data_IF_471911297561
#
_entry.id   IF_471911297561
#
_cell.length_a   1.000
_cell.length_b   1.000
_cell.length_c   1.000
_cell.angle_alpha   90.00
_cell.angle_beta   90.00
_cell.angle_gamma   90.00
#
_symmetry.space_group_name_H-M   'P 1'
#
loop_
_entity.id
_entity.type
_entity.pdbx_description
1 polymer ?
#
# COMPACT_ATOMS: atom_id res chain seq x y z
N UNK A 1 36.32 -12.39 15.62
CA UNK A 1 35.68 -10.80 15.31
C UNK A 1 34.36 -10.73 16.36
N UNK A 2 33.64 -11.87 16.02
CA UNK A 2 32.27 -11.74 16.35
C UNK A 2 32.30 -11.45 18.21
N UNK A 3 32.89 -12.28 19.05
CA UNK A 3 33.13 -11.82 20.15
C UNK A 3 33.66 -10.69 20.76
N UNK A 4 34.73 -10.12 19.78
CA UNK A 4 35.02 -8.63 20.33
C UNK A 4 34.42 -7.93 19.88
N UNK A 5 33.11 -7.82 19.02
CA UNK A 5 32.31 -7.10 18.47
C UNK A 5 31.00 -7.30 20.06
N UNK A 6 31.16 -8.28 20.36
CA UNK A 6 29.74 -8.37 21.11
C UNK A 6 30.89 -8.15 22.91
N UNK A 7 31.61 -8.06 22.65
CA UNK A 7 32.65 -6.97 24.06
C UNK A 7 32.36 -6.06 23.76
N UNK A 8 32.55 -5.36 22.70
CA UNK A 8 32.52 -4.02 22.31
C UNK A 8 30.72 -3.46 22.63
N UNK A 9 29.99 -4.18 22.24
CA UNK A 9 28.76 -4.19 22.54
C UNK A 9 27.86 -4.42 23.90
N UNK A 10 28.96 -5.04 25.35
CA UNK A 10 28.43 -5.07 26.26
C UNK A 10 29.64 -3.83 26.99
N UNK A 11 31.05 -3.25 26.37
CA UNK A 11 31.39 -2.26 27.17
C UNK A 11 30.82 -0.81 26.92
N UNK A 12 30.04 -0.79 25.94
CA UNK A 12 29.34 0.61 25.74
C UNK A 12 28.06 0.74 27.30
N UNK A 13 27.95 0.07 28.04
CA UNK A 13 26.87 0.21 29.09
C UNK A 13 27.47 0.67 30.33
N UNK A 14 28.74 1.66 29.90
CA UNK A 14 28.71 3.09 30.72
C UNK A 14 27.62 3.81 30.65
N UNK A 15 26.57 4.11 32.15
CA UNK A 15 25.92 5.11 32.00
C UNK A 15 25.77 6.21 31.72
N UNK A 16 26.23 7.18 30.26
CA UNK A 16 25.64 8.29 30.45
C UNK A 16 24.14 8.00 29.74
N UNK A 17 23.23 8.46 30.55
CA UNK A 17 22.17 8.30 30.05
C UNK A 17 21.70 9.57 29.88
N UNK A 18 22.06 10.08 28.54
CA UNK A 18 21.72 11.16 27.56
C UNK A 18 20.19 11.95 27.72
N UNK A 19 19.73 12.08 29.01
CA UNK A 19 18.23 12.60 28.72
C UNK A 19 18.17 14.11 28.31
N UNK A 20 16.99 13.66 26.56
CA UNK A 20 16.59 15.20 26.59
C UNK A 20 15.68 15.60 27.37
N UNK A 21 15.37 17.08 27.69
CA UNK A 21 14.83 17.54 28.15
C UNK A 21 13.98 18.56 27.21
N UNK A 22 13.04 18.43 27.09
CA UNK A 22 11.52 19.48 26.40
C UNK A 22 11.36 20.11 27.06
N UNK A 23 11.49 21.87 26.67
CA UNK A 23 11.02 22.68 27.95
C UNK A 23 9.51 22.86 27.13
N UNK A 24 8.58 23.73 27.61
CA UNK A 24 7.26 24.09 26.87
C UNK A 24 5.95 23.27 26.49
N UNK A 25 6.13 22.43 27.34
CA UNK A 25 5.03 21.25 27.34
C UNK A 25 4.08 21.71 27.92
N UNK A 26 3.26 21.62 26.88
CA UNK A 26 1.98 22.18 27.51
C UNK A 26 0.97 21.57 28.11
N UNK A 27 0.58 20.38 27.49
CA UNK A 27 0.08 19.14 28.08
C UNK A 27 0.32 17.87 27.58
N UNK A 28 -0.31 16.95 27.82
CA UNK A 28 -0.74 15.66 27.44
C UNK A 28 -1.81 15.21 26.93
N UNK A 29 -2.49 14.16 26.03
CA UNK A 29 -3.02 13.38 25.54
C UNK A 29 -3.15 11.95 26.16
N UNK A 30 -4.12 11.55 26.65
CA UNK A 30 -4.28 10.02 26.73
C UNK A 30 -5.03 9.61 25.53
N UNK A 31 -4.13 8.47 24.67
CA UNK A 31 -5.13 8.17 23.15
C UNK A 31 -5.03 6.58 23.62
N UNK A 32 -6.48 5.75 23.39
CA UNK A 32 -6.67 4.34 23.82
C UNK A 32 -5.60 3.69 22.59
N UNK A 33 -5.01 2.54 23.44
CA UNK A 33 -4.05 1.90 22.38
C UNK A 33 -2.64 2.17 21.96
N UNK A 34 -2.75 4.18 22.42
CA UNK A 34 -1.03 4.53 22.09
C UNK A 34 -0.37 4.95 23.10
N UNK A 35 -1.42 5.33 24.25
CA UNK A 35 -0.89 6.16 25.51
C UNK A 35 -0.84 7.42 25.40
N UNK A 36 0.34 8.20 26.34
CA UNK A 36 0.14 9.60 26.17
C UNK A 36 0.98 10.17 25.44
N UNK A 37 0.21 11.11 24.31
CA UNK A 37 0.78 12.10 23.53
C UNK A 37 1.04 13.46 24.05
N UNK A 38 2.26 13.90 24.54
CA UNK A 38 2.80 14.96 25.05
C UNK A 38 2.75 16.43 23.94
N UNK A 39 2.61 17.10 24.07
CA UNK A 39 2.09 18.47 22.86
C UNK A 39 3.20 19.60 23.68
N UNK A 40 4.02 20.20 22.47
CA UNK A 40 5.28 21.06 23.29
C UNK A 40 5.24 22.15 21.99
N UNK A 41 5.79 23.25 22.60
CA UNK A 41 6.19 24.21 21.35
C UNK A 41 8.31 24.47 21.43
N UNK A 42 8.52 24.07 20.11
CA UNK A 42 9.98 23.86 20.16
C UNK A 42 10.82 24.89 19.44
N UNK A 43 11.67 25.86 19.63
CA UNK A 43 11.72 26.71 18.68
C UNK A 43 12.82 26.14 18.00
N UNK A 44 13.26 27.01 16.78
CA UNK A 44 13.52 26.80 15.52
C UNK A 44 15.14 26.51 15.65
N UNK A 45 16.15 27.08 16.58
CA UNK A 45 17.19 27.01 17.07
C UNK A 45 17.08 25.59 17.77
N UNK A 46 16.38 25.41 18.52
CA UNK A 46 16.46 24.03 19.35
C UNK A 46 16.47 23.15 18.59
N UNK A 47 15.87 22.53 17.72
CA UNK A 47 15.19 22.27 16.82
C UNK A 47 16.40 21.84 16.10
N UNK A 48 17.14 22.79 15.03
CA UNK A 48 18.47 22.50 14.48
C UNK A 48 19.53 22.49 15.51
N UNK A 49 19.46 22.22 16.75
CA UNK A 49 20.62 21.90 17.48
C UNK A 49 20.72 20.50 17.59
N UNK A 50 19.09 19.91 18.34
CA UNK A 50 19.04 18.37 18.82
C UNK A 50 18.82 17.57 17.65
N UNK A 51 18.88 18.02 16.17
CA UNK A 51 18.92 17.46 14.52
C UNK A 51 20.67 17.61 14.27
N UNK A 52 21.95 18.80 14.56
CA UNK A 52 22.73 19.32 14.24
C UNK A 52 23.59 17.68 15.46
N UNK A 53 23.04 17.14 16.49
CA UNK A 53 23.59 16.52 17.80
C UNK A 53 23.18 14.97 17.44
N UNK A 54 22.10 14.66 16.70
CA UNK A 54 21.85 13.57 16.06
C UNK A 54 20.68 12.78 17.63
N UNK A 55 20.43 13.76 18.30
CA UNK A 55 19.55 13.11 19.38
C UNK A 55 18.21 12.88 18.75
N UNK A 56 17.64 13.46 17.78
CA UNK A 56 16.50 13.40 16.77
C UNK A 56 17.23 12.57 15.67
N UNK A 57 16.63 11.41 15.15
CA UNK A 57 17.21 10.28 14.21
C UNK A 57 15.80 9.74 13.06
N UNK A 58 16.17 9.70 12.02
CA UNK A 58 15.56 9.06 10.88
C UNK A 58 15.86 8.04 10.60
N UNK A 59 14.91 7.06 10.31
CA UNK A 59 15.36 5.77 9.14
C UNK A 59 15.08 6.24 7.94
N UNK A 60 15.67 5.57 7.24
CA UNK A 60 16.15 5.45 5.87
C UNK A 60 13.94 5.24 5.35
N UNK A 61 13.62 3.95 5.77
CA UNK A 61 12.39 3.46 5.76
C UNK A 61 11.17 4.15 5.81
N UNK A 62 10.75 5.68 6.35
CA UNK A 62 10.16 6.69 6.28
C UNK A 62 10.21 7.70 4.98
N UNK A 63 11.53 8.06 4.25
CA UNK A 63 11.48 8.22 3.50
C UNK A 63 10.87 8.50 2.40
N UNK A 64 10.32 9.60 1.76
CA UNK A 64 9.21 9.70 0.42
C UNK A 64 10.40 8.89 -0.96
N UNK A 65 10.03 8.38 -1.83
CA UNK A 65 11.36 8.20 -3.12
C UNK A 65 12.63 7.41 -2.83
N UNK A 66 12.66 6.92 -1.69
CA UNK A 66 13.65 6.31 -1.49
C UNK A 66 14.46 5.00 -2.21
N UNK A 67 14.98 5.21 -2.81
CA UNK A 67 15.32 4.35 -3.68
C UNK A 67 15.78 3.15 -2.98
N UNK A 68 15.44 1.62 -2.66
CA UNK A 68 16.21 0.69 -2.17
C UNK A 68 17.89 0.56 -3.28
N UNK A 69 18.53 0.29 -2.07
CA UNK A 69 19.96 -0.47 -2.72
C UNK A 69 19.77 -2.12 -2.04
N UNK A 70 19.71 -2.76 -3.50
CA UNK A 70 19.17 -4.06 -3.25
C UNK A 70 19.99 -5.03 -2.69
N UNK A 71 21.21 -4.96 -2.20
CA UNK A 71 21.68 -5.85 -1.35
C UNK A 71 21.74 -5.48 0.15
N UNK A 72 21.42 -5.02 1.03
CA UNK A 72 20.89 -4.58 2.29
C UNK A 72 19.58 -3.98 2.93
N UNK A 73 19.01 -5.17 3.11
CA UNK A 73 17.88 -4.45 3.66
C UNK A 73 17.73 -4.12 5.10
N UNK A 74 18.61 -4.30 6.27
CA UNK A 74 18.91 -3.52 7.40
C UNK A 74 19.34 -2.49 7.54
N UNK A 75 20.04 -2.31 6.36
CA UNK A 75 20.32 -0.22 6.30
C UNK A 75 19.09 0.50 6.39
N UNK A 76 17.86 0.16 6.47
CA UNK A 76 16.72 1.20 5.84
C UNK A 76 16.51 1.28 7.77
N UNK A 77 16.73 0.27 8.60
CA UNK A 77 16.06 0.29 9.72
C UNK A 77 17.16 1.16 10.74
N UNK A 78 18.83 1.19 10.35
CA UNK A 78 19.57 2.47 10.64
C UNK A 78 18.79 3.87 11.27
N UNK A 79 19.05 4.19 12.18
CA UNK A 79 18.65 5.53 12.79
C UNK A 79 19.81 6.41 12.56
N UNK A 80 19.95 7.82 11.44
CA UNK A 80 20.81 8.35 10.92
C UNK A 80 20.30 9.98 11.41
N UNK A 81 21.43 10.28 12.00
CA UNK A 81 21.64 12.38 11.70
C UNK A 81 20.89 12.91 10.42
N UNK A 82 20.07 13.81 10.46
CA UNK A 82 19.29 14.21 9.38
C UNK A 82 20.21 14.94 7.98
N UNK A 83 21.63 14.96 8.39
CA UNK A 83 22.32 15.12 7.01
C UNK A 83 22.96 14.40 6.72
N UNK A 84 22.64 12.51 6.60
CA UNK A 84 23.54 11.65 6.74
C UNK A 84 22.95 11.45 4.98
N UNK A 85 23.46 11.74 4.35
CA UNK A 85 23.05 11.55 2.59
C UNK A 85 22.17 10.10 2.40
N UNK A 86 22.65 8.87 3.11
CA UNK A 86 22.20 7.39 2.74
C UNK A 86 20.47 8.13 3.25
N UNK A 87 20.04 8.75 4.02
CA UNK A 87 18.08 9.31 4.02
C UNK A 87 17.81 9.44 2.75
N UNK A 88 18.42 9.92 1.96
CA UNK A 88 18.37 10.57 0.52
C UNK A 88 16.79 11.85 0.41
N UNK A 89 17.08 12.50 1.44
CA UNK A 89 16.08 13.62 1.45
C UNK A 89 16.17 14.50 0.62
N UNK A 90 14.75 14.62 -0.35
CA UNK A 90 15.06 15.66 -1.34
C UNK A 90 15.38 17.18 -0.79
N UNK A 91 16.29 17.82 -1.04
CA UNK A 91 16.86 18.92 -0.04
C UNK A 91 15.70 20.06 -0.91
N UNK A 92 15.92 20.75 -2.30
CA UNK A 92 14.95 21.33 -2.71
C UNK A 92 13.17 21.49 -2.37
N UNK A 93 12.73 20.32 -1.72
CA UNK A 93 11.50 20.03 -1.36
C UNK A 93 11.57 20.36 -0.02
N UNK A 94 12.72 20.17 0.46
CA UNK A 94 12.69 21.11 2.42
C UNK A 94 13.28 22.60 2.10
N UNK A 95 14.14 22.88 0.77
CA UNK A 95 13.96 24.54 0.98
C UNK A 95 12.91 25.41 0.26
N UNK A 96 12.09 24.31 -0.24
CA UNK A 96 10.47 25.07 -0.65
C UNK A 96 10.14 24.76 0.46
N UNK A 97 10.02 24.16 1.61
CA UNK A 97 9.03 24.54 2.39
C UNK A 97 9.92 25.68 4.02
N UNK A 98 10.97 25.52 3.34
CA UNK A 98 11.58 26.86 4.26
C UNK A 98 10.84 28.30 4.27
N UNK A 99 11.03 28.36 2.92
CA UNK A 99 10.61 29.27 2.11
C UNK A 99 9.36 29.64 2.28
N UNK A 100 8.14 28.60 2.35
CA UNK A 100 6.86 28.90 2.74
C UNK A 100 6.56 29.40 4.34
N UNK A 101 7.83 28.78 5.06
CA UNK A 101 7.58 29.08 6.24
C UNK A 101 8.20 30.68 6.57
N UNK A 102 9.11 31.12 5.84
CA UNK A 102 9.06 32.66 5.89
C UNK A 102 8.24 33.14 5.41
N UNK A 103 7.30 32.65 4.54
CA UNK A 103 6.27 33.59 4.02
C UNK A 103 4.55 34.11 4.58
N UNK A 104 4.78 32.48 5.91
CA UNK A 104 3.73 32.41 6.40
C UNK A 104 2.33 31.71 5.86
N UNK A 105 2.80 31.21 4.52
CA UNK A 105 2.26 30.06 3.49
C UNK A 105 2.35 28.44 3.82
N UNK A 106 2.75 28.69 5.09
CA UNK A 106 2.93 26.74 5.44
C UNK A 106 1.72 26.27 6.30
N UNK A 107 0.80 25.84 5.76
CA UNK A 107 -0.66 25.13 5.97
C UNK A 107 -0.63 24.09 7.36
N UNK A 108 0.89 23.67 7.93
CA UNK A 108 1.08 23.67 8.95
C UNK A 108 2.27 23.40 9.52
N UNK A 109 2.10 24.14 10.54
CA UNK A 109 3.70 24.13 11.06
C UNK A 109 3.94 23.11 12.39
N UNK A 110 3.52 22.09 12.44
CA UNK A 110 3.61 20.79 13.67
C UNK A 110 4.57 19.82 12.84
N UNK A 111 5.09 19.26 14.07
CA UNK A 111 6.22 18.15 13.48
C UNK A 111 5.76 17.15 14.60
N UNK A 112 6.11 15.58 14.52
CA UNK A 112 6.19 14.61 15.07
C UNK A 112 6.95 13.62 15.49
N UNK A 113 7.75 13.53 16.58
CA UNK A 113 8.46 12.82 17.56
C UNK A 113 7.98 11.99 17.81
N UNK A 114 8.69 10.53 17.71
CA UNK A 114 8.47 9.19 18.64
C UNK A 114 9.90 9.18 20.31
N UNK A 115 9.51 9.64 21.26
CA UNK A 115 10.41 8.79 22.45
C UNK A 115 10.11 7.45 22.42
N UNK A 116 11.03 7.04 21.61
CA UNK A 116 10.41 5.47 21.24
C UNK A 116 11.07 5.03 22.70
N UNK A 117 10.03 3.72 22.62
CA UNK A 117 10.01 2.77 24.04
C UNK A 117 11.13 1.60 23.53
N UNK A 118 12.35 1.74 24.21
CA UNK A 118 13.33 0.56 24.48
C UNK A 118 13.65 -0.13 25.43
N UNK A 119 13.85 -1.51 25.75
CA UNK A 119 14.50 -2.18 26.92
C UNK A 119 15.13 -1.13 27.47
N UNK A 120 14.65 -1.46 29.16
CA UNK A 120 15.92 -0.85 30.33
C UNK A 120 16.02 0.76 29.92
N UNK A 121 15.02 1.06 29.47
CA UNK A 121 14.78 2.91 29.80
C UNK A 121 13.47 3.02 30.63
N UNK A 122 13.63 4.44 31.34
CA UNK A 122 12.56 4.79 31.93
C UNK A 122 11.09 5.17 30.86
N UNK A 123 10.19 5.07 30.85
CA UNK A 123 9.21 6.92 30.72
C UNK A 123 9.52 8.01 30.14
N UNK A 124 8.80 8.94 29.57
CA UNK A 124 9.08 9.97 29.62
C UNK A 124 8.48 10.76 31.22
N UNK A 125 9.28 11.55 31.95
CA UNK A 125 8.84 11.98 32.92
C UNK A 125 8.37 13.51 32.36
N UNK A 126 7.45 13.88 33.19
CA UNK A 126 6.62 15.22 32.73
C UNK A 126 6.39 15.58 33.96
N UNK A 127 6.80 17.18 34.12
CA UNK A 127 6.85 17.88 35.39
C UNK A 127 5.44 18.73 34.96
N UNK A 128 4.19 19.22 35.83
CA UNK A 128 3.78 20.13 35.16
C UNK A 128 3.57 21.29 36.04
N UNK A 129 4.75 21.56 36.72
CA UNK A 129 5.02 22.82 37.20
C UNK A 129 5.91 23.58 36.34
N UNK A 130 6.94 22.87 36.31
CA UNK A 130 8.43 23.15 35.36
C UNK A 130 7.66 23.44 34.01
N UNK A 131 6.79 22.38 33.03
CA UNK A 131 6.67 22.15 31.85
C UNK A 131 7.22 21.73 31.44
N UNK A 132 8.41 21.08 31.43
CA UNK A 132 9.46 19.88 31.52
C UNK A 132 9.27 18.34 31.33
N UNK A 133 9.80 17.88 30.00
CA UNK A 133 9.78 16.61 29.79
C UNK A 133 10.80 15.99 29.67
N UNK A 134 10.76 15.07 30.33
CA UNK A 134 12.56 14.24 30.12
C UNK A 134 12.73 13.20 29.50
N UNK A 135 12.63 13.05 28.27
CA UNK A 135 13.14 11.80 27.43
C UNK A 135 14.49 11.28 27.79
N UNK A 136 14.38 9.72 28.10
CA UNK A 136 15.34 9.18 28.30
C UNK A 136 15.87 8.28 27.45
N UNK A 137 15.56 8.38 25.90
CA UNK A 137 15.55 7.50 25.06
C UNK A 137 15.94 8.08 23.59
N UNK A 138 16.22 7.83 22.50
CA UNK A 138 16.28 8.24 21.34
C UNK A 138 14.75 8.72 20.48
N UNK A 139 14.88 9.64 20.34
CA UNK A 139 14.20 10.71 19.48
C UNK A 139 13.86 10.23 18.34
N UNK A 140 13.03 9.50 17.92
CA UNK A 140 12.87 9.48 16.02
C UNK A 140 11.55 9.69 15.91
N UNK A 141 11.83 9.72 13.90
CA UNK A 141 10.51 10.44 13.67
C UNK A 141 10.12 9.31 12.51
N UNK A 142 8.87 8.98 13.10
CA UNK A 142 7.94 8.54 11.68
C UNK A 142 7.64 9.12 10.52
N UNK A 143 8.22 10.13 9.80
CA UNK A 143 7.84 10.78 8.51
C UNK A 143 8.70 10.67 7.50
N UNK A 144 8.93 11.88 6.71
CA UNK A 144 9.81 11.96 6.01
C UNK A 144 10.67 13.23 6.88
N UNK A 145 11.82 13.02 6.38
CA UNK A 145 12.48 14.23 7.46
C UNK A 145 12.16 15.38 6.79
N UNK A 146 11.68 15.78 5.56
CA UNK A 146 11.60 17.50 4.89
C UNK A 146 11.12 18.44 5.64
N UNK A 147 10.41 18.46 6.50
CA UNK A 147 10.35 19.48 7.73
C UNK A 147 11.49 19.87 8.58
N UNK A 148 11.44 18.52 9.59
CA UNK A 148 12.85 19.10 10.30
C UNK A 148 14.46 19.53 9.72
N UNK A 149 14.53 19.12 8.27
CA UNK A 149 15.27 19.36 7.16
C UNK A 149 14.74 20.71 6.89
N UNK A 150 13.59 21.54 6.48
CA UNK A 150 13.74 22.82 6.49
C UNK A 150 14.02 23.60 7.94
N UNK A 151 13.53 23.22 8.91
CA UNK A 151 13.61 24.17 9.83
C UNK A 151 15.24 24.05 9.99
N UNK A 152 16.09 22.98 10.14
CA UNK A 152 17.48 22.94 10.19
C UNK A 152 17.93 24.09 9.51
N UNK A 153 17.70 24.32 7.70
CA UNK A 153 18.15 24.97 6.89
C UNK A 153 17.64 26.24 7.25
N UNK A 154 16.29 26.99 8.09
CA UNK A 154 16.34 27.98 8.25
C UNK A 154 17.29 28.74 9.22
N UNK A 155 17.41 27.56 10.31
CA UNK A 155 19.00 27.82 11.51
C UNK A 155 20.14 28.48 10.57
N UNK A 156 20.26 27.44 9.62
CA UNK A 156 21.81 27.24 8.76
C UNK A 156 22.27 28.85 7.97
N UNK A 157 19.98 29.26 7.25
CA UNK A 157 20.59 30.22 6.87
C UNK A 157 20.30 31.70 7.18
N UNK A 158 19.87 31.81 8.55
CA UNK A 158 20.11 32.80 9.75
C UNK A 158 21.47 32.88 10.14
N UNK A 159 22.23 32.06 10.34
CA UNK A 159 23.47 32.18 10.65
C UNK A 159 24.78 32.14 9.64
N UNK A 160 24.07 31.85 8.47
CA UNK A 160 25.09 31.96 7.07
C UNK A 160 24.46 32.05 5.97
N UNK A 161 23.61 33.99 5.71
CA UNK A 161 23.13 34.50 4.99
C UNK A 161 22.98 33.81 3.04
N UNK A 162 24.31 33.93 3.31
CA UNK A 162 25.42 33.41 1.85
C UNK A 162 24.98 32.33 1.45
N UNK A 163 24.92 31.06 2.22
CA UNK A 163 24.21 29.77 1.84
C UNK A 163 23.02 29.58 1.12
N UNK A 164 22.33 30.89 1.33
CA UNK A 164 20.59 30.71 0.71
C UNK A 164 20.71 30.56 -0.94
N UNK A 165 20.35 29.37 -1.32
CA UNK A 165 19.66 29.47 -2.96
C UNK A 165 18.35 30.09 -3.37
N UNK A 166 18.24 30.07 -4.82
CA UNK A 166 16.93 29.97 -5.42
C UNK A 166 16.28 28.86 -5.43
N UNK A 167 15.26 29.49 -4.56
CA UNK A 167 14.07 28.35 -4.56
C UNK A 167 12.58 28.48 -5.50
N UNK A 168 12.19 26.97 -5.69
CA UNK A 168 10.79 27.58 -6.69
C UNK A 168 9.60 27.51 -5.72
N UNK A 169 8.80 27.78 -5.46
CA UNK A 169 7.61 27.74 -4.62
C UNK A 169 6.60 27.48 -5.24
N UNK A 170 6.00 26.40 -5.56
CA UNK A 170 4.59 26.73 -6.64
C UNK A 170 4.51 27.45 -7.83
N UNK A 171 5.76 26.11 -8.62
CA UNK A 171 6.49 26.60 -9.92
C UNK A 171 6.87 28.13 -10.24
N UNK A 172 7.07 28.83 -8.77
CA UNK A 172 7.53 30.45 -9.36
C UNK A 172 9.23 30.16 -8.54
N UNK A 173 9.88 30.68 -9.02
CA UNK A 173 10.91 31.14 -8.93
C UNK A 173 11.42 32.14 -7.46
N UNK A 174 11.82 32.18 -6.23
CA UNK A 174 11.88 32.47 -5.42
C UNK A 174 13.31 32.83 -5.25
N UNK A 175 13.63 34.33 -5.38
CA UNK A 175 15.46 34.96 -5.41
C UNK A 175 16.06 34.53 -4.21
N UNK A 176 17.01 34.35 -3.64
CA UNK A 176 18.20 34.33 -2.67
C UNK A 176 18.03 35.55 -2.49
N UNK A 177 17.80 36.62 -3.00
CA UNK A 177 17.99 37.64 -2.41
C UNK A 177 16.10 38.34 -1.54
N UNK A 178 15.35 37.89 -2.31
CA UNK A 178 14.30 37.76 -1.67
C UNK A 178 14.02 37.36 0.16
N UNK A 179 14.68 35.97 -0.33
CA UNK A 179 14.96 34.83 1.02
C UNK A 179 15.50 35.70 1.76
N UNK A 180 16.69 35.93 1.53
CA UNK A 180 17.95 37.29 2.66
C UNK A 180 16.99 37.99 2.86
N UNK A 181 16.17 39.05 2.06
CA UNK A 181 15.63 40.33 3.14
C UNK A 181 14.21 39.69 4.11
N UNK A 182 13.62 38.63 3.72
CA UNK A 182 12.80 37.72 4.85
C UNK A 182 13.68 37.68 6.24
N UNK A 183 14.78 36.64 5.98
CA UNK A 183 15.71 36.29 6.86
C UNK A 183 16.29 37.39 7.93
N UNK A 184 16.24 38.67 7.52
CA UNK A 184 16.87 40.03 8.44
C UNK A 184 15.88 39.94 9.65
N UNK A 185 14.38 39.79 9.47
CA UNK A 185 13.08 39.82 10.44
C UNK A 185 12.88 38.65 11.31
N UNK A 186 14.00 37.10 11.30
CA UNK A 186 13.57 36.09 11.02
C UNK A 186 14.47 35.69 12.48
N UNK A 187 14.03 35.72 13.74
CA UNK A 187 15.01 34.91 14.81
C UNK A 187 14.45 33.21 15.09
N UNK A 188 15.69 32.68 15.10
CA UNK A 188 15.54 31.43 15.13
C UNK A 188 15.38 31.11 16.37
N UNK A 189 15.23 31.67 16.99
CA UNK A 189 15.16 31.41 18.80
C UNK A 189 13.71 31.64 18.94
N UNK A 190 13.07 32.87 18.53
CA UNK A 190 11.29 32.99 18.66
C UNK A 190 10.41 32.83 17.97
N UNK A 191 11.13 32.46 17.03
CA UNK A 191 10.39 31.31 15.87
C UNK A 191 9.72 29.93 16.14
N UNK A 192 9.19 29.02 16.53
CA UNK A 192 8.62 27.74 16.52
C UNK A 192 7.64 26.95 16.09
N UNK A 193 7.79 25.92 16.22
CA UNK A 193 7.07 24.85 15.88
C UNK A 193 6.24 23.75 17.16
N UNK A 194 4.95 23.79 16.33
CA UNK A 194 4.51 22.52 17.32
C UNK A 194 5.04 21.50 17.45
N UNK A 195 5.27 20.68 18.41
CA UNK A 195 5.67 19.11 18.28
C UNK A 195 4.69 18.23 19.08
N UNK A 196 4.46 17.21 18.75
CA UNK A 196 3.39 15.85 18.94
C UNK A 196 4.43 15.23 19.62
N UNK A 197 4.85 14.45 20.46
CA UNK A 197 5.77 13.43 21.27
C UNK A 197 4.93 12.32 21.54
N UNK A 198 4.97 11.62 20.86
CA UNK A 198 4.34 10.25 20.94
C UNK A 198 5.38 9.29 21.89
N UNK A 199 5.44 8.05 22.34
CA UNK A 199 5.96 7.41 23.22
C UNK A 199 5.31 5.36 22.83
N UNK A 200 5.83 5.08 21.49
CA UNK A 200 5.29 4.32 21.02
C UNK A 200 6.74 3.48 20.82
N UNK A 201 6.52 1.84 20.72
CA UNK A 201 7.76 1.34 20.03
C UNK A 201 8.13 1.14 18.96
N UNK A 202 9.14 0.62 18.45
CA UNK A 202 9.78 0.88 16.92
C UNK A 202 8.97 -0.17 15.94
N UNK A 203 7.94 -0.96 16.58
CA UNK A 203 7.23 -2.07 15.47
C UNK A 203 5.89 -1.01 15.79
N UNK A 204 5.72 0.22 16.18
CA UNK A 204 4.70 1.12 15.94
C UNK A 204 4.70 2.21 15.25
N UNK A 205 6.11 2.17 14.94
CA UNK A 205 6.32 3.64 14.16
C UNK A 205 5.71 3.80 12.87
N UNK A 206 5.97 2.28 11.95
CA UNK A 206 5.13 1.84 11.06
C UNK A 206 3.31 2.53 11.19
N UNK A 207 2.81 2.17 11.96
CA UNK A 207 1.28 2.66 12.52
C UNK A 207 1.41 3.93 12.07
N UNK A 208 2.20 4.36 13.17
CA UNK A 208 1.99 6.27 13.43
C UNK A 208 2.30 6.69 12.33
N UNK A 209 3.48 6.37 11.16
CA UNK A 209 3.51 6.67 10.03
C UNK A 209 2.42 6.73 9.02
N UNK A 210 1.94 5.49 9.35
CA UNK A 210 0.25 5.68 8.50
C UNK A 210 -0.97 6.36 8.82
N UNK A 211 -0.63 6.79 10.30
CA UNK A 211 -2.01 7.03 10.90
C UNK A 211 -1.78 8.77 10.62
N UNK A 212 -0.84 9.19 11.23
CA UNK A 212 -0.19 10.96 10.80
C UNK A 212 -0.37 11.20 9.70
N UNK A 213 0.71 10.79 8.70
CA UNK A 213 -0.32 11.67 7.44
C UNK A 213 -1.70 11.41 6.70
N UNK A 214 -2.37 11.14 7.47
CA UNK A 214 -3.77 11.36 7.37
C UNK A 214 -4.18 13.25 7.15
N UNK A 215 -3.48 13.78 8.00
CA UNK A 215 -3.42 15.24 7.73
C UNK A 215 -2.82 16.15 7.71
N UNK A 216 -2.00 15.88 6.66
CA UNK A 216 -1.02 16.81 6.35
C UNK A 216 -0.15 16.17 4.77
N UNK A 217 -1.16 15.55 4.12
CA UNK A 217 -0.42 15.45 2.56
C UNK A 217 -0.35 13.96 2.87
N UNK A 218 -1.27 13.15 1.64
CA UNK A 218 -1.61 11.40 1.71
C UNK A 218 -0.07 11.34 1.57
N UNK A 219 0.51 10.21 2.51
CA UNK A 219 1.88 9.15 2.51
C UNK A 219 1.35 8.78 0.68
N UNK A 220 2.80 8.46 0.22
CA UNK A 220 2.86 7.49 -0.27
C UNK A 220 2.17 6.04 0.42
N UNK A 221 0.93 5.60 -0.40
CA UNK A 221 0.10 4.90 0.29
C UNK A 221 0.86 3.58 -0.21
N UNK A 222 1.44 2.93 -0.55
CA UNK A 222 2.65 2.03 -1.12
C UNK A 222 3.33 1.81 0.31
N UNK A 223 3.93 3.04 0.91
CA UNK A 223 4.73 3.05 1.69
C UNK A 223 4.12 2.81 2.83
N UNK A 224 3.20 3.46 3.21
CA UNK A 224 2.45 3.36 4.27
C UNK A 224 1.34 1.74 4.34
N UNK A 225 1.18 1.25 3.60
CA UNK A 225 0.74 -0.01 3.59
C UNK A 225 1.94 -1.07 3.81
N UNK A 226 3.29 -0.93 3.62
CA UNK A 226 4.43 -1.49 3.60
C UNK A 226 4.88 -1.64 5.30
N UNK A 227 4.66 -0.45 5.66
CA UNK A 227 4.66 -0.55 6.97
C UNK A 227 4.02 -1.16 7.94
N UNK A 228 2.65 -0.78 7.55
CA UNK A 228 1.52 -1.00 8.36
C UNK A 228 0.35 -1.92 7.50
N UNK A 229 1.03 -3.38 7.33
CA UNK A 229 -0.08 -3.97 6.77
C UNK A 229 -0.71 -4.95 7.46
N UNK A 230 -0.86 -4.88 8.55
CA UNK A 230 -1.82 -5.38 9.48
C UNK A 230 -3.23 -4.37 9.57
N UNK A 231 -3.22 -3.20 8.86
CA UNK A 231 -4.42 -2.14 9.57
C UNK A 231 -5.08 -2.50 8.91
N UNK A 232 -5.52 -3.13 7.79
CA UNK A 232 -7.10 -3.50 7.13
C UNK A 232 -7.16 -4.91 6.54
N UNK A 233 -8.20 -6.22 6.65
CA UNK A 233 -7.92 -6.80 5.68
C UNK A 233 -7.35 -7.60 4.42
N UNK A 234 -7.59 -6.20 3.45
CA UNK A 234 -6.77 -6.33 2.33
C UNK A 234 -5.46 -6.19 2.37
N UNK A 235 -5.02 -5.33 3.71
CA UNK A 235 -3.34 -4.97 3.93
C UNK A 235 -3.05 -6.54 3.80
N UNK A 236 -3.40 -6.99 5.29
CA UNK A 236 -3.13 -8.39 5.72
C UNK A 236 -3.64 -9.02 4.82
N UNK A 237 -4.24 -9.79 3.66
CA UNK A 237 -4.40 -10.06 2.36
C UNK A 237 -2.88 -10.11 1.66
N UNK A 238 -3.09 -8.92 1.23
CA UNK A 238 -1.53 -8.78 0.14
C UNK A 238 -0.54 -8.91 1.15
N UNK A 239 -0.07 -8.50 2.16
CA UNK A 239 1.34 -8.80 2.78
C UNK A 239 1.33 -10.95 2.65
N UNK A 240 0.14 -11.23 3.32
CA UNK A 240 0.21 -12.93 3.43
C UNK A 240 0.66 -12.85 1.94
N UNK A 241 -0.28 -13.11 0.96
CA UNK A 241 0.23 -13.30 -0.41
C UNK A 241 1.80 -12.96 -0.75
N UNK A 242 1.76 -12.10 -0.69
CA UNK A 242 3.40 -11.64 -0.81
C UNK A 242 4.52 -12.45 -0.05
N UNK A 243 4.06 -12.60 0.72
CA UNK A 243 5.54 -13.66 1.68
C UNK A 243 5.16 -15.21 1.08
N UNK A 244 4.12 -15.47 0.25
CA UNK A 244 3.57 -16.72 -0.18
C UNK A 244 3.38 -17.16 -1.63
N UNK A 245 3.70 -16.42 -2.11
CA UNK A 245 3.88 -16.03 -3.40
C UNK A 245 5.14 -15.94 -4.36
N UNK A 246 5.77 -16.61 -5.18
CA UNK A 246 7.05 -16.03 -5.73
C UNK A 246 7.02 -14.92 -6.48
N UNK A 247 5.76 -14.96 -7.25
CA UNK A 247 4.63 -13.46 -8.18
C UNK A 247 4.79 -12.00 -7.62
N UNK A 248 4.53 -12.82 -6.36
CA UNK A 248 3.97 -11.41 -5.82
C UNK A 248 5.11 -10.90 -4.69
N UNK A 249 6.08 -11.31 -4.61
CA UNK A 249 7.46 -11.31 -3.55
C UNK A 249 7.43 -9.98 -3.48
N UNK A 250 8.29 -9.33 -2.27
CA UNK A 250 8.97 -8.46 -2.06
C UNK A 250 9.83 -7.78 -2.98
N UNK A 251 10.30 -9.02 -3.89
CA UNK A 251 11.31 -8.56 -5.00
C UNK A 251 10.61 -8.46 -5.95
N UNK A 252 9.55 -8.54 -6.38
CA UNK A 252 8.80 -8.56 -8.02
C UNK A 252 7.41 -7.38 -7.26
N UNK A 253 6.93 -7.39 -6.39
CA UNK A 253 6.37 -5.98 -5.99
C UNK A 253 6.81 -4.64 -5.46
N UNK A 254 6.31 -3.66 -6.24
CA UNK A 254 6.72 -2.17 -5.80
C UNK A 254 5.64 -1.44 -4.48
N UNK A 255 7.35 -1.66 -2.94
CA UNK A 255 6.31 -0.72 -2.01
C UNK A 255 6.63 0.03 -1.18
N UNK A 256 7.29 1.10 -2.24
CA UNK A 256 7.66 2.73 -1.92
C UNK A 256 7.04 3.46 -2.62
N UNK A 257 6.92 2.97 -4.12
CA UNK A 257 6.51 3.91 -4.93
C UNK A 257 5.02 3.38 -5.64
N UNK A 258 3.37 4.36 -5.37
CA UNK A 258 2.31 4.25 -6.02
C UNK A 258 2.25 3.96 -7.34
N UNK A 259 3.63 4.16 -8.11
CA UNK A 259 3.34 4.11 -9.31
C UNK A 259 4.75 3.06 -9.71
N UNK A 260 4.57 2.27 -10.95
CA UNK A 260 5.71 1.93 -11.91
C UNK A 260 6.43 2.90 -12.68
N UNK A 261 7.51 3.35 -12.29
CA UNK A 261 8.49 4.00 -13.22
C UNK A 261 8.35 3.11 -14.50
N UNK A 262 9.07 4.06 -15.49
CA UNK A 262 8.85 3.51 -16.63
C UNK A 262 10.05 2.46 -16.95
N UNK A 263 11.35 2.23 -16.62
CA UNK A 263 12.31 1.77 -16.49
C UNK A 263 12.66 0.68 -15.71
N UNK A 264 10.74 0.53 -14.36
CA UNK A 264 11.12 -0.42 -13.21
C UNK A 264 11.01 -1.56 -13.75
N UNK A 265 11.46 -2.77 -13.19
CA UNK A 265 11.61 -3.96 -13.00
C UNK A 265 10.30 -4.63 -12.58
N UNK A 266 9.86 -3.88 -11.40
CA UNK A 266 8.82 -4.06 -10.74
C UNK A 266 7.71 -4.98 -11.29
N UNK A 267 6.80 -6.03 -11.16
CA UNK A 267 5.62 -6.53 -11.63
C UNK A 267 4.12 -5.02 -11.92
N UNK A 268 3.97 -4.99 -10.66
CA UNK A 268 2.88 -4.06 -9.95
C UNK A 268 3.54 -3.67 -8.09
N UNK A 269 2.39 -2.41 -7.88
CA UNK A 269 2.56 -1.77 -6.98
C UNK A 269 1.70 -2.85 -5.38
N UNK A 270 2.02 -2.76 -4.27
CA UNK A 270 1.64 -3.25 -3.12
C UNK A 270 0.32 -2.42 -2.94
N UNK A 271 0.33 -0.97 -3.57
CA UNK A 271 -0.96 -0.08 -3.54
C UNK A 271 -2.45 -0.35 -4.70
N UNK A 272 -1.75 -1.00 -5.90
CA UNK A 272 -2.65 -1.72 -6.83
C UNK A 272 -3.35 -2.90 -6.39
N UNK A 273 -2.59 -3.75 -5.63
CA UNK A 273 -2.68 -5.28 -4.92
C UNK A 273 -4.20 -4.61 -3.56
N UNK A 274 -4.00 -4.06 -3.20
CA UNK A 274 -4.56 -3.83 -2.13
C UNK A 274 -5.91 -2.92 -2.49
N UNK A 275 -6.04 -2.06 -3.61
CA UNK A 275 -6.62 -1.61 -4.13
C UNK A 275 -7.81 -1.88 -5.15
N UNK A 276 -7.12 -3.64 -5.68
CA UNK A 276 -7.68 -4.59 -6.20
C UNK A 276 -8.59 -5.05 -5.46
N UNK A 277 -8.67 -5.47 -4.30
CA UNK A 277 -8.78 -6.63 -3.38
C UNK A 277 -9.88 -5.54 -1.79
N UNK A 278 -9.64 -4.66 -2.29
CA UNK A 278 -10.37 -3.54 -1.18
C UNK A 278 -11.90 -3.71 -0.99
N UNK A 279 -12.67 -3.96 -2.16
CA UNK A 279 -13.88 -4.77 -2.04
C UNK A 279 -13.95 -6.01 -1.55
N UNK A 280 -13.05 -6.66 -1.42
CA UNK A 280 -13.46 -7.98 -0.33
C UNK A 280 -12.94 -7.89 0.99
N UNK A 281 -13.36 -6.76 1.61
CA UNK A 281 -13.01 -6.63 2.90
C UNK A 281 -14.18 -7.58 3.70
N UNK A 282 -15.17 -7.40 3.90
CA UNK A 282 -16.40 -8.24 4.04
C UNK A 282 -15.48 -9.68 4.14
N UNK A 283 -15.61 -10.00 3.20
CA UNK A 283 -15.27 -11.42 2.59
C UNK A 283 -13.69 -12.04 3.43
N UNK A 284 -13.51 -11.25 3.50
CA UNK A 284 -11.87 -11.71 4.10
C UNK A 284 -11.72 -11.55 5.50
N UNK A 285 -12.67 -10.78 6.03
CA UNK A 285 -12.85 -10.68 7.69
C UNK A 285 -13.82 -12.61 7.99
N UNK A 286 -14.61 -12.86 7.01
CA UNK A 286 -15.21 -13.67 7.27
C UNK A 286 -14.14 -14.95 7.18
N UNK A 287 -13.00 -14.72 6.29
CA UNK A 287 -11.88 -16.13 6.15
C UNK A 287 -11.35 -16.04 7.32
N UNK A 288 -10.84 -14.72 7.62
CA UNK A 288 -10.20 -14.83 9.19
C UNK A 288 -10.64 -15.30 10.21
N UNK A 289 -11.71 -15.09 10.39
CA UNK A 289 -12.69 -15.31 11.76
C UNK A 289 -13.24 -16.74 11.58
N UNK A 290 -13.17 -17.62 10.32
CA UNK A 290 -13.35 -19.18 10.40
C UNK A 290 -12.17 -20.16 10.48
N UNK A 291 -10.88 -18.87 9.80
CA UNK A 291 -9.74 -19.60 9.42
C UNK A 291 -8.95 -20.94 10.68
N UNK A 292 -9.32 -20.25 11.93
CA UNK A 292 -8.92 -21.63 12.93
C UNK A 292 -9.87 -22.88 12.67
N UNK A 293 -10.63 -22.98 12.04
CA UNK A 293 -11.79 -24.08 12.29
C UNK A 293 -11.73 -24.59 10.85
N UNK A 294 -11.30 -23.86 9.74
CA UNK A 294 -11.48 -24.31 8.25
C UNK A 294 -10.12 -24.57 7.44
N UNK A 295 -9.35 -23.18 7.73
CA UNK A 295 -7.98 -23.07 6.99
C UNK A 295 -8.26 -22.41 6.13
N UNK A 296 -9.50 -21.41 5.85
CA UNK A 296 -10.08 -21.13 4.81
C UNK A 296 -8.92 -19.77 4.31
N UNK A 297 -8.91 -18.96 4.91
CA UNK A 297 -8.01 -17.55 4.91
C UNK A 297 -7.18 -18.39 4.00
N UNK A 298 -6.07 -18.91 4.92
CA UNK A 298 -4.30 -19.48 4.06
C UNK A 298 -5.05 -20.47 3.11
N UNK A 299 -6.00 -21.55 3.15
CA UNK A 299 -6.65 -22.06 1.25
C UNK A 299 -6.33 -20.75 0.24
N UNK A 300 -7.27 -19.95 0.81
CA UNK A 300 -7.40 -18.80 -0.38
C UNK A 300 -6.28 -17.86 -0.70
N UNK A 301 -5.58 -17.79 0.16
CA UNK A 301 -4.40 -17.18 -0.21
C UNK A 301 -3.53 -18.05 -1.08
N UNK A 302 -3.24 -19.26 -0.86
CA UNK A 302 -2.90 -20.57 -1.75
C UNK A 302 -3.03 -20.50 -2.70
N UNK A 303 -4.43 -20.56 -3.23
CA UNK A 303 -5.55 -20.69 -4.24
C UNK A 303 -4.99 -19.03 -5.35
N UNK A 304 -4.90 -18.29 -4.92
CA UNK A 304 -4.20 -16.95 -5.56
C UNK A 304 -3.23 -17.15 -5.82
N UNK A 305 -2.33 -17.15 -5.25
CA UNK A 305 -0.72 -17.50 -5.34
C UNK A 305 -0.66 -18.64 -6.42
N UNK A 306 -1.30 -19.48 -6.31
CA UNK A 306 -1.33 -20.82 -7.30
C UNK A 306 -2.16 -20.45 -8.73
N UNK A 307 -3.04 -19.31 -8.53
CA UNK A 307 -3.75 -18.60 -9.71
C UNK A 307 -2.81 -17.98 -10.84
N UNK A 308 -1.86 -17.19 -9.94
CA UNK A 308 -0.83 -16.14 -10.76
C UNK A 308 0.62 -17.01 -11.15
N UNK A 309 0.69 -17.91 -10.29
CA UNK A 309 1.82 -18.73 -10.87
C UNK A 309 1.12 -19.49 -12.13
N UNK A 310 0.42 -20.37 -12.46
CA UNK A 310 0.10 -20.72 -12.98
C UNK A 310 -0.12 -19.31 -14.59
N UNK A 311 -0.93 -18.74 -14.45
CA UNK A 311 -0.73 -17.56 -15.30
C UNK A 311 0.69 -16.82 -15.77
N UNK A 312 1.63 -17.03 -14.31
CA UNK A 312 2.77 -16.29 -14.87
C UNK A 312 3.73 -18.03 -16.62
N UNK A 313 3.47 -18.85 -16.05
CA UNK A 313 3.57 -19.67 -16.90
C UNK A 313 3.25 -19.75 -18.39
N UNK A 314 2.34 -18.69 -18.87
CA UNK A 314 1.50 -18.18 -19.85
C UNK A 314 2.01 -16.66 -20.50
N UNK A 315 2.17 -15.89 -19.01
CA UNK A 315 2.75 -14.44 -19.27
C UNK A 315 4.35 -14.76 -19.02
N UNK A 316 4.97 -14.05 -19.58
CA UNK A 316 6.40 -13.81 -19.15
C UNK A 316 7.03 -12.46 -18.02
N UNK A 317 6.22 -11.65 -18.56
CA UNK A 317 6.02 -10.42 -18.09
C UNK A 317 5.61 -10.92 -16.36
N UNK A 318 4.71 -11.72 -16.18
CA UNK A 318 4.49 -12.09 -15.01
C UNK A 318 5.56 -12.57 -14.02
N UNK A 319 6.89 -13.46 -14.60
CA UNK A 319 7.50 -14.14 -13.91
C UNK A 319 8.11 -14.01 -13.20
N UNK A 320 8.49 -14.11 -11.72
CA UNK A 320 9.71 -13.66 -11.08
C UNK A 320 10.68 -12.98 -11.68
N UNK A 321 11.13 -12.31 -11.51
CA UNK A 321 12.40 -12.07 -11.96
C UNK A 321 12.42 -11.56 -13.45
N UNK A 322 11.50 -11.32 -13.95
CA UNK A 322 11.52 -10.97 -15.08
C UNK A 322 12.11 -9.32 -15.53
N UNK A 323 12.26 -9.10 -16.78
CA UNK A 323 13.26 -8.16 -16.86
C UNK A 323 12.31 -6.98 -17.18
N UNK A 324 12.81 -5.71 -16.61
CA UNK A 324 12.41 -4.55 -17.03
C UNK A 324 11.88 -4.27 -18.67
N UNK A 325 12.96 -5.18 -19.34
CA UNK A 325 12.11 -4.76 -20.95
C UNK A 325 10.96 -5.55 -21.07
N UNK A 326 10.98 -6.91 -21.14
CA UNK A 326 9.96 -7.91 -21.03
C UNK A 326 8.54 -6.99 -20.40
N UNK A 327 8.38 -6.48 -19.31
CA UNK A 327 7.51 -5.94 -18.43
C UNK A 327 7.30 -4.56 -18.98
N UNK A 328 8.11 -3.76 -19.64
CA UNK A 328 7.71 -2.45 -20.28
C UNK A 328 7.23 -2.70 -21.05
N UNK A 329 7.55 -3.75 -22.44
CA UNK A 329 7.23 -4.33 -23.71
C UNK A 329 5.82 -5.23 -23.38
N UNK A 330 5.30 -5.41 -22.16
CA UNK A 330 4.43 -5.85 -22.09
C UNK A 330 3.53 -4.77 -21.62
N UNK A 331 3.87 -4.03 -20.79
CA UNK A 331 2.55 -2.66 -20.47
C UNK A 331 2.39 -1.86 -21.41
N UNK A 332 3.10 -1.60 -22.55
CA UNK A 332 2.79 -0.96 -23.65
C UNK A 332 2.22 -1.52 -24.85
N UNK A 333 1.92 -2.33 -24.83
CA UNK A 333 1.48 -3.69 -26.14
C UNK A 333 0.05 -4.26 -25.39
N UNK A 334 0.04 -4.80 -24.31
CA UNK A 334 -1.15 -5.65 -23.49
C UNK A 334 -1.85 -5.03 -22.00
N UNK A 335 -2.55 -5.29 -21.39
CA UNK A 335 -3.11 -5.73 -20.27
C UNK A 335 -2.78 -6.24 -19.47
N UNK A 336 -1.85 -6.98 -20.09
CA UNK A 336 -1.63 -8.83 -18.88
C UNK A 336 -1.01 -8.71 -17.49
N UNK A 337 -0.40 -6.87 -17.60
CA UNK A 337 0.65 -6.58 -16.28
C UNK A 337 -0.38 -5.09 -16.06
N UNK A 338 -1.33 -4.54 -16.91
CA UNK A 338 -1.51 -3.34 -16.38
C UNK A 338 -2.51 -3.22 -15.11
N UNK A 339 -2.01 -2.01 -14.41
CA UNK A 339 -2.78 -2.34 -12.93
C UNK A 339 -4.24 -2.06 -12.86
N UNK A 340 -5.08 -1.85 -14.00
CA UNK A 340 -6.38 -1.53 -14.16
C UNK A 340 -6.96 -3.67 -14.31
N UNK A 341 -6.04 -4.06 -14.73
CA UNK A 341 -6.16 -5.85 -15.08
C UNK A 341 -6.03 -6.76 -13.81
N UNK A 342 -5.45 -6.43 -12.56
CA UNK A 342 -5.37 -6.71 -11.09
C UNK A 342 -6.41 -6.91 -10.40
N UNK A 343 -7.21 -5.83 -11.09
CA UNK A 343 -8.97 -5.92 -10.40
C UNK A 343 -9.89 -6.98 -10.67
N UNK A 344 -9.92 -6.93 -12.34
CA UNK A 344 -10.51 -8.38 -12.35
C UNK A 344 -9.74 -9.79 -12.00
N UNK A 345 -8.47 -9.74 -12.07
CA UNK A 345 -7.80 -10.97 -12.05
C UNK A 345 -8.10 -11.80 -10.79
N UNK A 346 -7.67 -10.39 -9.60
CA UNK A 346 -8.06 -11.05 -8.25
C UNK A 346 -9.36 -11.23 -7.95
N UNK A 347 -10.51 -10.57 -8.88
CA UNK A 347 -11.88 -11.12 -8.70
C UNK A 347 -12.14 -12.08 -9.21
N UNK A 348 -12.05 -12.59 -9.94
CA UNK A 348 -11.91 -14.57 -10.85
C UNK A 348 -11.34 -15.41 -9.70
N UNK A 349 -10.20 -14.78 -9.30
CA UNK A 349 -9.75 -16.19 -8.52
C UNK A 349 -10.49 -16.11 -7.45
N UNK A 350 -10.96 -14.89 -6.61
CA UNK A 350 -11.89 -15.09 -5.65
C UNK A 350 -13.21 -15.71 -5.89
N UNK A 351 -13.54 -15.19 -7.06
CA UNK A 351 -15.04 -16.37 -7.67
C UNK A 351 -15.16 -17.48 -8.23
N UNK A 352 -13.71 -18.53 -8.36
CA UNK A 352 -13.29 -19.47 -8.73
C UNK A 352 -13.32 -20.44 -7.17
N UNK A 353 -12.57 -19.52 -6.17
CA UNK A 353 -11.94 -20.06 -4.79
C UNK A 353 -13.62 -20.50 -4.11
N UNK A 354 -14.55 -19.39 -4.59
CA UNK A 354 -15.71 -19.20 -3.93
C UNK A 354 -16.86 -20.65 -4.22
N UNK A 355 -16.22 -20.98 -5.69
CA UNK A 355 -17.30 -21.95 -5.95
C UNK A 355 -16.63 -23.35 -5.87
N UNK A 356 -15.44 -23.85 -5.70
CA UNK A 356 -14.48 -24.81 -5.47
C UNK A 356 -15.05 -25.01 -4.05
N UNK A 357 -14.76 -23.90 -3.12
CA UNK A 357 -15.56 -24.29 -1.51
C UNK A 357 -16.91 -24.63 -1.48
N UNK A 358 -17.91 -23.78 -1.99
CA UNK A 358 -19.66 -24.03 -2.46
C UNK A 358 -19.66 -25.08 -2.86
N UNK A 359 -18.64 -26.07 -3.88
CA UNK A 359 -18.83 -27.11 -4.16
C UNK A 359 -18.32 -28.13 -4.07
N UNK A 360 -17.53 -27.73 -2.86
CA UNK A 360 -16.93 -28.94 -2.01
C UNK A 360 -16.15 -29.76 -2.92
N UNK A 361 -15.12 -29.04 -3.55
CA UNK A 361 -13.64 -29.36 -4.90
C UNK A 361 -12.71 -29.44 -4.59
N UNK A 362 -11.68 -29.92 -4.14
CA UNK A 362 -10.55 -29.69 -3.80
C UNK A 362 -10.12 -28.72 -5.33
N UNK A 363 -9.83 -27.72 -5.35
CA UNK A 363 -9.35 -26.96 -6.53
C UNK A 363 -7.95 -27.42 -7.10
N UNK A 364 -6.64 -27.93 -6.14
CA UNK A 364 -5.64 -28.51 -6.24
C UNK A 364 -5.39 -29.48 -7.23
N UNK A 365 -6.58 -30.59 -7.36
CA UNK A 365 -6.78 -31.71 -8.21
C UNK A 365 -7.18 -31.27 -9.31
N UNK A 366 -8.10 -30.44 -9.49
CA UNK A 366 -9.15 -29.77 -10.66
C UNK A 366 -8.16 -28.92 -11.37
N UNK A 367 -8.67 -29.32 -12.99
CA UNK A 367 -7.52 -28.61 -14.03
C UNK A 367 -8.84 -27.32 -14.48
N UNK A 368 -9.85 -27.38 -14.28
CA UNK A 368 -10.63 -26.33 -14.97
C UNK A 368 -10.45 -24.73 -14.70
N UNK A 369 -9.77 -24.56 -13.47
CA UNK A 369 -8.99 -23.09 -13.80
C UNK A 369 -8.26 -22.90 -14.50
N UNK A 370 -6.88 -24.41 -14.18
CA UNK A 370 -5.74 -24.20 -14.92
C UNK A 370 -6.07 -23.75 -16.44
N UNK A 371 -7.54 -24.41 -17.01
CA UNK A 371 -7.50 -24.35 -18.63
C UNK A 371 -8.19 -22.89 -18.75
N UNK A 372 -9.10 -22.19 -17.83
CA UNK A 372 -9.27 -20.97 -18.15
C UNK A 372 -8.33 -20.03 -18.23
N UNK A 373 -7.20 -20.03 -16.85
CA UNK A 373 -5.86 -19.17 -17.06
C UNK A 373 -5.35 -19.38 -18.54
N UNK A 374 -4.66 -20.71 -18.92
CA UNK A 374 -4.80 -21.16 -20.46
C UNK A 374 -5.28 -20.26 -21.82
N UNK A 375 -6.87 -20.07 -21.56
CA UNK A 375 -7.52 -19.26 -22.51
C UNK A 375 -7.14 -18.16 -22.71
N UNK A 376 -7.02 -17.37 -20.90
CA UNK A 376 -7.19 -15.81 -20.53
C UNK A 376 -6.27 -15.43 -20.99
N UNK A 377 -4.57 -16.03 -21.17
CA UNK A 377 -3.26 -15.74 -21.37
C UNK A 377 -3.24 -16.29 -23.20
N UNK A 378 -3.98 -17.11 -23.68
CA UNK A 378 -4.03 -17.19 -25.15
C UNK A 378 -4.35 -16.13 -26.14
N UNK A 379 -4.95 -16.86 -27.07
CA UNK A 379 -5.56 -16.28 -28.47
C UNK A 379 -6.73 -16.25 -29.05
N UNK A 380 -7.78 -15.54 -29.29
CA UNK A 380 -9.08 -15.71 -29.79
C UNK A 380 -8.76 -15.28 -31.62
N UNK A 381 -9.74 -15.57 -32.27
CA UNK A 381 -10.04 -15.15 -33.75
C UNK A 381 -11.26 -14.21 -33.49
N UNK A 382 -11.12 -13.28 -33.96
CA UNK A 382 -12.40 -11.88 -34.35
C UNK A 382 -11.89 -11.78 -35.91
N UNK A 383 -13.33 -11.91 -36.54
CA UNK A 383 -13.02 -11.72 -37.67
C UNK A 383 -12.12 -11.99 -38.94
N UNK A 384 -11.63 -13.37 -38.45
CA UNK A 384 -10.66 -14.33 -39.56
C UNK A 384 -8.71 -13.69 -38.87
N UNK A 385 -8.98 -12.23 -37.75
CA UNK A 385 -7.51 -12.40 -37.23
C UNK A 385 -7.50 -12.90 -35.83
N UNK A 386 -6.34 -13.35 -35.60
CA UNK A 386 -6.02 -13.60 -34.16
C UNK A 386 -5.61 -12.53 -33.48
N UNK A 387 -5.89 -12.36 -32.39
CA UNK A 387 -5.18 -11.52 -31.31
C UNK A 387 -5.16 -12.33 -30.38
N UNK A 388 -4.22 -11.92 -29.17
CA UNK A 388 -3.40 -12.16 -28.21
C UNK A 388 -5.11 -11.84 -27.16
N UNK A 389 -5.73 -12.28 -26.17
CA UNK A 389 -6.86 -11.83 -25.25
C UNK A 389 -6.95 -10.94 -24.41
N UNK A 390 -5.38 -10.92 -24.18
CA UNK A 390 -4.81 -9.40 -23.38
C UNK A 390 -4.44 -8.32 -24.03
N UNK A 391 -4.15 -8.50 -25.20
CA UNK A 391 -3.53 -7.15 -26.26
C UNK A 391 -4.16 -6.05 -26.36
N UNK A 392 -3.80 -5.14 -26.44
CA UNK A 392 -4.55 -3.99 -26.35
C UNK A 392 -5.02 -2.91 -27.78
N UNK A 393 -4.61 -4.12 -28.71
CA UNK A 393 -5.10 -4.25 -30.01
C UNK A 393 -6.34 -5.17 -30.44
N UNK A 394 -6.70 -6.14 -29.53
CA UNK A 394 -8.24 -6.86 -29.16
C UNK A 394 -8.92 -5.41 -29.35
N UNK A 395 -9.98 -6.07 -30.73
CA UNK A 395 -11.50 -4.79 -30.10
C UNK A 395 -11.88 -5.07 -29.30
N UNK A 396 -12.18 -5.81 -28.63
CA UNK A 396 -13.27 -6.41 -28.15
C UNK A 396 -13.30 -5.60 -26.85
N UNK A 397 -11.67 -5.36 -25.80
CA UNK A 397 -11.29 -4.79 -24.89
C UNK A 397 -12.12 -2.82 -24.94
N UNK A 398 -12.62 -2.75 -26.16
CA UNK A 398 -13.48 -1.47 -26.44
C UNK A 398 -15.04 -1.42 -25.74
N UNK A 399 -15.45 -0.40 -24.64
CA UNK A 399 -17.04 -0.58 -23.88
C UNK A 399 -16.42 -1.70 -22.84
N UNK A 400 -14.75 -2.29 -22.70
CA UNK A 400 -14.82 -2.97 -21.63
C UNK A 400 -14.02 -2.10 -20.70
N UNK A 401 -12.74 -1.81 -20.64
CA UNK A 401 -10.99 -1.09 -20.08
C UNK A 401 -10.99 -0.58 -20.84
N UNK A 402 -11.15 -0.21 -22.35
CA UNK A 402 -11.12 1.27 -23.10
C UNK A 402 -12.56 1.81 -23.83
N UNK A 403 -12.66 3.31 -23.64
CA UNK A 403 -14.02 3.95 -23.89
C UNK A 403 -13.42 4.09 -25.31
N UNK A 404 -14.41 4.75 -25.92
CA UNK A 404 -14.15 5.69 -27.11
C UNK A 404 -14.12 7.15 -26.97
N UNK A 405 -13.29 7.30 -27.33
CA UNK A 405 -13.31 9.24 -27.22
C UNK A 405 -13.32 9.69 -28.30
N UNK A 406 -14.06 10.97 -28.35
CA UNK A 406 -14.45 12.33 -29.21
C UNK A 406 -13.85 13.75 -28.89
N UNK A 407 -13.61 13.92 -30.21
CA UNK A 407 -13.05 15.58 -29.98
C UNK A 407 -14.30 16.16 -30.06
N UNK A 408 -13.93 17.60 -29.89
CA UNK A 408 -15.48 18.83 -29.74
C UNK A 408 -16.10 18.92 -30.73
N UNK A 409 -15.41 18.22 -32.00
CA UNK A 409 -16.31 18.00 -33.49
C UNK A 409 -16.81 16.84 -33.96
N UNK A 410 -16.44 16.10 -32.72
CA UNK A 410 -17.44 14.67 -33.07
C UNK A 410 -16.13 13.95 -33.70
N UNK A 411 -15.48 14.26 -34.30
CA UNK A 411 -14.25 13.17 -34.85
C UNK A 411 -13.82 12.28 -33.56
N UNK A 412 -14.09 10.34 -34.17
CA UNK A 412 -13.17 9.56 -32.95
C UNK A 412 -12.18 9.71 -32.91
N UNK A 413 -11.67 9.83 -31.48
CA UNK A 413 -9.65 9.91 -30.98
C UNK A 413 -9.53 8.31 -30.58
N UNK A 414 -8.37 8.14 -30.15
CA UNK A 414 -7.79 6.94 -29.57
C UNK A 414 -8.65 6.71 -28.52
N UNK A 415 -9.10 5.33 -28.33
CA UNK A 415 -9.39 4.75 -27.01
C UNK A 415 -8.82 4.97 -26.17
N UNK A 416 -9.61 5.56 -24.69
CA UNK A 416 -8.80 6.08 -23.34
C UNK A 416 -9.14 4.53 -22.53
N UNK A 417 -8.44 4.44 -21.19
CA UNK A 417 -8.60 3.78 -20.65
C UNK A 417 -9.58 4.45 -19.44
N UNK A 418 -10.55 3.43 -18.93
CA UNK A 418 -11.49 3.93 -18.19
C UNK A 418 -11.48 2.39 -16.80
N UNK A 419 -11.16 3.29 -15.43
CA UNK A 419 -11.42 2.54 -14.97
C UNK A 419 -12.30 3.19 -13.41
N UNK A 420 -13.87 2.96 -13.57
CA UNK A 420 -14.59 2.38 -13.30
C UNK A 420 -15.40 1.35 -13.12
N UNK A 421 -16.28 1.13 -11.62
CA UNK A 421 -17.04 0.24 -11.48
C UNK A 421 -17.15 -0.11 -12.95
N UNK A 422 -18.25 -0.05 -13.71
CA UNK A 422 -18.25 -0.62 -14.51
C UNK A 422 -17.52 -1.21 -15.45
N UNK A 423 -16.48 -0.51 -16.14
CA UNK A 423 -15.37 -1.32 -16.67
C UNK A 423 -14.79 -2.41 -16.35
N UNK A 424 -14.64 -2.57 -14.91
CA UNK A 424 -14.00 -3.16 -14.15
C UNK A 424 -14.72 -5.04 -14.26
N UNK A 425 -16.03 -4.30 -13.79
CA UNK A 425 -17.34 -5.64 -13.84
C UNK A 425 -17.33 -6.27 -15.09
N UNK A 426 -17.30 -5.30 -16.79
CA UNK A 426 -17.37 -5.40 -17.45
C UNK A 426 -16.46 -6.55 -18.18
N UNK A 427 -15.30 -6.07 -17.85
CA UNK A 427 -13.63 -6.93 -17.97
C UNK A 427 -13.84 -8.18 -17.17
N UNK A 428 -14.06 -8.17 -15.95
CA UNK A 428 -14.10 -9.59 -15.64
C UNK A 428 -15.03 -10.63 -16.28
N UNK A 429 -16.31 -10.23 -16.70
CA UNK A 429 -17.38 -10.87 -17.24
C UNK A 429 -16.70 -11.14 -18.70
N UNK A 430 -16.39 -10.53 -19.21
CA UNK A 430 -15.15 -10.75 -20.35
C UNK A 430 -14.15 -12.13 -20.15
N UNK A 431 -13.67 -11.79 -18.70
CA UNK A 431 -12.90 -12.38 -18.38
C UNK A 431 -13.19 -14.16 -18.32
N UNK A 432 -14.09 -13.98 -17.35
CA UNK A 432 -15.34 -15.10 -17.23
C UNK A 432 -15.83 -16.30 -18.74
N UNK A 433 -16.43 -15.04 -19.95
CA UNK A 433 -16.72 -16.16 -20.67
C UNK A 433 -15.28 -16.41 -21.34
N UNK A 434 -14.54 -16.09 -21.58
CA UNK A 434 -13.32 -16.39 -22.43
C UNK A 434 -12.23 -17.79 -21.32
N UNK A 435 -12.40 -17.92 -19.88
CA UNK A 435 -11.66 -18.54 -19.49
C UNK A 435 -13.09 -19.91 -19.12
N UNK A 436 -14.65 -19.89 -20.18
CA UNK A 436 -15.05 -20.64 -20.12
C UNK A 436 -15.85 -21.27 -19.12
N UNK A 437 -15.81 -20.47 -17.37
CA UNK A 437 -16.55 -21.08 -16.50
C UNK A 437 -17.40 -20.55 -15.93
N UNK A 438 -18.13 -19.67 -16.33
CA UNK A 438 -19.62 -18.92 -16.25
C UNK A 438 -20.56 -19.87 -15.70
N UNK A 439 -20.96 -21.35 -16.30
CA UNK A 439 -21.35 -22.34 -15.53
C UNK A 439 -21.18 -22.77 -14.22
N UNK A 440 -19.73 -23.20 -14.29
CA UNK A 440 -19.23 -23.25 -12.71
C UNK A 440 -19.49 -22.16 -11.43
N UNK A 441 -19.03 -20.93 -12.25
CA UNK A 441 -19.54 -19.88 -11.00
C UNK A 441 -20.66 -19.88 -10.98
N UNK A 442 -21.90 -19.95 -11.41
CA UNK A 442 -23.32 -19.73 -11.43
C UNK A 442 -23.96 -21.08 -10.38
N UNK A 443 -23.18 -22.13 -10.56
CA UNK A 443 -23.94 -23.51 -9.80
C UNK A 443 -24.45 -24.09 -10.56
N UNK A 444 -24.98 -23.55 -11.96
CA UNK A 444 -25.71 -24.50 -12.95
C UNK A 444 -25.54 -25.62 -13.57
N UNK A 445 -23.69 -25.73 -13.27
CA UNK A 445 -23.14 -27.45 -13.70
C UNK A 445 -23.68 -28.48 -13.04
N UNK A 446 -24.60 -28.13 -11.65
CA UNK A 446 -25.02 -29.49 -10.65
C UNK A 446 -26.45 -29.62 -11.08
N UNK A 447 -27.13 -28.76 -11.36
CA UNK A 447 -28.22 -28.74 -11.60
C UNK A 447 -28.78 -29.32 -12.93
N UNK A 448 -28.42 -29.88 -13.81
CA UNK A 448 -28.48 -30.64 -14.99
C UNK A 448 -28.02 -31.66 -14.85
N UNK A 449 -27.27 -31.92 -13.77
CA UNK A 449 -26.58 -33.16 -13.19
C UNK A 449 -27.53 -34.09 -12.45
N UNK A 450 -28.63 -33.35 -11.83
CA UNK A 450 -29.53 -33.70 -10.64
C UNK A 450 -30.81 -33.55 -11.96
N UNK A 451 -31.16 -33.05 -12.56
CA UNK A 451 -32.19 -33.25 -13.34
C UNK A 451 -32.81 -34.41 -14.27
N UNK A 452 -31.60 -34.97 -14.39
CA UNK A 452 -31.61 -35.89 -14.88
C UNK A 452 -31.70 -37.43 -14.91
N UNK A 453 -31.86 -37.45 -13.07
CA UNK A 453 -32.16 -38.25 -12.15
C UNK A 453 -33.35 -38.38 -11.42
N UNK A 454 -34.99 -38.45 -12.47
CA UNK A 454 -35.76 -38.14 -11.70
C UNK A 454 -36.24 -39.73 -11.99
N UNK A 455 -36.72 -40.69 -11.53
CA UNK A 455 -36.80 -41.70 -11.39
C UNK A 455 -38.26 -42.02 -12.46
N UNK A 456 -37.82 -43.49 -13.21
CA UNK A 456 -38.68 -43.47 -13.84
C UNK A 456 -40.32 -43.81 -13.35
N UNK A 457 -41.28 -43.37 -13.57
CA UNK A 457 -42.88 -43.31 -12.72
C UNK A 457 -43.21 -44.42 -13.81
N UNK A 458 -43.42 -45.87 -12.92
CA UNK A 458 -43.77 -46.96 -13.81
C UNK A 458 -45.31 -46.93 -13.22
N UNK A 459 -45.55 -47.13 -14.13
CA UNK A 459 -47.22 -46.94 -14.95
C UNK A 459 -48.17 -47.57 -13.88
N UNK A 460 -49.35 -46.76 -13.45
CA UNK A 460 -50.41 -46.90 -13.11
C UNK A 460 -51.48 -47.12 -13.74
N UNK A 461 -52.02 -48.38 -14.49
CA UNK A 461 -52.78 -49.03 -15.21
C UNK A 461 -54.23 -48.49 -14.93
N UNK A 462 -54.84 -47.63 -15.39
CA UNK A 462 -56.06 -46.97 -15.79
C UNK A 462 -57.10 -48.40 -16.16
N UNK A 463 -58.24 -48.77 -15.25
CA UNK A 463 -59.34 -49.78 -16.17
C UNK A 463 -60.75 -48.59 -15.52
N UNK A 464 -61.12 -48.13 -16.52
CA UNK A 464 -62.75 -47.85 -15.78
C UNK A 464 -63.80 -48.50 -16.25
N UNK A 465 -64.82 -48.65 -15.79
CA UNK A 465 -66.46 -48.87 -15.29
C UNK A 465 -67.06 -49.32 -14.46
N UNK A 466 -67.70 -48.91 -13.94
CA UNK A 466 -69.15 -48.54 -14.86
C UNK A 466 -70.29 -48.16 -13.65
N UNK A 467 -71.20 -47.14 -13.30
CA UNK A 467 -72.66 -47.38 -12.69
C UNK A 467 -73.09 -47.48 -11.79
N UNK A 468 -73.57 -46.56 -11.01
CA UNK A 468 -74.06 -46.90 -9.80
C UNK A 468 -75.03 -45.81 -9.08
N UNK A 469 -75.77 -45.25 -9.34
CA UNK A 469 -76.32 -44.23 -8.46
C UNK A 469 -77.32 -44.15 -7.17
N UNK A 470 -77.09 -43.65 -6.21
CA UNK A 470 -78.30 -43.11 -5.54
C UNK A 470 -78.26 -42.46 -4.22
N UNK A 471 -78.41 -40.76 -3.83
CA UNK A 471 -79.26 -40.63 -2.94
C UNK A 471 -78.73 -40.50 -1.47
N UNK A 472 -78.69 -39.94 -0.71
CA UNK A 472 -79.05 -38.36 -0.71
C UNK A 472 -78.59 -37.91 0.71
N UNK A 473 -78.60 -36.49 1.12
CA UNK A 473 -78.89 -35.64 1.81
C UNK A 473 -78.48 -36.11 3.52
N UNK A 474 -77.51 -35.87 4.44
CA UNK A 474 -78.09 -34.26 4.75
C UNK A 474 -76.05 -33.52 5.24
#
# INVERSE_FOLDING_TARGET
>A
MEELMVKQAKQSKSNVVSATVVHDVYDYVDRPGIGRIYRAKVSVRTLATLLRKAVVRYSPKYQRGFKKVEDEPLAYEVMLPITDPRLQINVKRAEEIAVKYLQEDLFSDSIVWNARIEDGFSEPEWDNETKELRIHTSITIPDSAHRHLAYYLLDTWANNPVSVPDVTVNDRIVAADEIRKRLKGFDPDSASVFVHIYHVTAKWEGWLYDQLNFDQKAPQRAVGIALNPTKTPARRFVDTLMRSSPVFSDTEVETRANNIGTDSRKLTTNSTLVGAVESFKPFLVQLEDEEEKTGAYTDFVEFVGALFEEYSAHVPAVQPNATAQTRNESRKNSFEISNIMFHPLLRLAKELWGAYRRDQVDWRIATEWKDGVARIAGAKTINGQVYKVMSRENPEWIGKILIEQYDSNGKKLAPSLSNTRQTRQAALDYLVDIAGIRSFLSGKSKAKAHAKKSPIRRGRKSVSAHAGAKRARA
#
